data_IF_268771531974
#
_entry.id   IF_268771531974
#
_cell.length_a   1.000
_cell.length_b   1.000
_cell.length_c   1.000
_cell.angle_alpha   90.00
_cell.angle_beta   90.00
_cell.angle_gamma   90.00
#
_symmetry.space_group_name_H-M   'P 1'
#
loop_
_entity.id
_entity.type
_entity.pdbx_description
1 polymer ?
#
# COMPACT_ATOMS: atom_id res chain seq x y z
N UNK A 1 -31.29 30.91 -9.86
CA UNK A 1 -29.52 30.58 -9.42
C UNK A 1 -28.93 29.35 -10.44
N UNK A 2 -28.39 29.68 -11.06
CA UNK A 2 -27.38 29.11 -12.00
C UNK A 2 -26.89 27.87 -11.36
N UNK A 3 -27.58 26.38 -11.57
CA UNK A 3 -27.09 25.28 -11.20
C UNK A 3 -25.58 24.87 -11.57
N UNK A 4 -25.03 25.24 -9.95
CA UNK A 4 -23.21 25.08 -9.81
C UNK A 4 -22.86 23.69 -11.06
N UNK A 5 -21.70 23.82 -11.05
CA UNK A 5 -20.85 23.11 -12.29
C UNK A 5 -21.04 21.72 -11.88
N UNK A 6 -21.14 20.74 -12.83
CA UNK A 6 -21.42 19.41 -11.88
C UNK A 6 -19.91 18.74 -11.86
N UNK A 7 -19.67 18.50 -10.24
CA UNK A 7 -19.02 17.86 -9.68
C UNK A 7 -18.00 16.77 -10.59
N UNK A 8 -16.96 16.79 -10.93
CA UNK A 8 -16.13 16.27 -12.09
C UNK A 8 -15.75 14.75 -11.18
N UNK A 9 -16.20 14.07 -12.28
CA UNK A 9 -16.19 12.50 -11.60
C UNK A 9 -14.64 11.82 -12.24
N UNK A 10 -14.12 11.58 -11.28
CA UNK A 10 -12.42 10.84 -11.65
C UNK A 10 -12.66 9.04 -11.72
N UNK A 11 -12.43 8.67 -12.75
CA UNK A 11 -12.72 7.25 -12.50
C UNK A 11 -11.66 6.53 -11.69
N UNK A 12 -11.49 5.43 -11.15
CA UNK A 12 -10.62 4.41 -10.55
C UNK A 12 -9.26 4.29 -11.39
N UNK A 13 -9.18 4.26 -12.85
CA UNK A 13 -7.94 4.26 -13.55
C UNK A 13 -7.31 5.90 -13.38
N UNK A 14 -8.16 6.37 -14.05
CA UNK A 14 -7.32 7.84 -14.16
C UNK A 14 -7.18 8.11 -12.26
N UNK A 15 -7.56 8.10 -10.95
CA UNK A 15 -6.91 7.91 -9.72
C UNK A 15 -5.88 7.21 -9.89
N UNK A 16 -5.76 6.28 -10.25
CA UNK A 16 -4.26 5.32 -10.12
C UNK A 16 -3.25 5.84 -10.83
N UNK A 17 -4.03 5.97 -12.21
CA UNK A 17 -2.72 6.59 -13.10
C UNK A 17 -2.03 8.12 -12.63
N UNK A 18 -2.56 8.53 -11.54
CA UNK A 18 -2.47 9.99 -11.11
C UNK A 18 -1.50 9.79 -9.95
N UNK A 19 -1.43 8.73 -9.15
CA UNK A 19 -1.05 8.95 -8.21
C UNK A 19 0.06 7.81 -8.04
N UNK A 20 0.65 6.74 -9.11
CA UNK A 20 1.23 5.80 -9.44
C UNK A 20 2.25 7.03 -10.55
N UNK A 21 2.04 7.86 -11.00
CA UNK A 21 3.09 8.91 -11.63
C UNK A 21 3.47 9.84 -11.36
N UNK A 22 2.93 10.33 -9.90
CA UNK A 22 3.09 11.34 -8.45
C UNK A 22 4.24 10.46 -7.88
N UNK A 23 4.01 9.50 -7.09
CA UNK A 23 5.20 8.27 -6.83
C UNK A 23 6.21 8.15 -7.72
N UNK A 24 6.29 7.52 -9.13
CA UNK A 24 7.28 7.46 -9.66
C UNK A 24 8.31 8.30 -9.67
N UNK A 25 7.78 10.01 -10.18
CA UNK A 25 8.25 10.68 -10.43
C UNK A 25 8.86 11.67 -9.45
N UNK A 26 8.25 11.17 -8.32
CA UNK A 26 8.46 12.14 -6.91
C UNK A 26 7.50 13.66 -6.87
N UNK A 27 6.54 13.66 -7.31
CA UNK A 27 6.50 14.83 -7.52
C UNK A 27 5.22 15.22 -5.85
N UNK A 28 4.94 16.35 -5.54
CA UNK A 28 4.22 17.13 -4.77
C UNK A 28 2.42 16.87 -5.19
N UNK A 29 2.06 16.57 -4.39
CA UNK A 29 0.17 16.41 -4.63
C UNK A 29 0.02 17.99 -5.28
N UNK A 30 0.55 19.02 -5.25
CA UNK A 30 0.64 20.02 -5.96
C UNK A 30 0.65 20.05 -7.46
N UNK A 31 1.84 19.71 -7.67
CA UNK A 31 2.25 19.90 -8.84
C UNK A 31 1.67 18.59 -9.74
N UNK A 32 1.29 17.77 -9.31
CA UNK A 32 0.45 16.45 -9.93
C UNK A 32 -0.65 16.79 -9.84
N UNK A 33 -1.57 17.77 -9.33
CA UNK A 33 -2.77 18.33 -9.31
C UNK A 33 -3.06 19.40 -10.62
N UNK A 34 -1.75 20.07 -10.68
CA UNK A 34 -1.67 20.96 -12.32
C UNK A 34 -1.48 20.25 -12.91
N UNK A 35 -0.70 19.18 -13.45
CA UNK A 35 -0.45 18.41 -14.19
C UNK A 35 -1.31 17.91 -14.85
N UNK A 36 -2.14 17.18 -14.25
CA UNK A 36 -3.60 16.44 -14.61
C UNK A 36 -4.75 16.82 -14.44
N UNK A 37 -4.76 18.58 -14.15
CA UNK A 37 -5.95 19.71 -14.27
C UNK A 37 -7.07 19.26 -13.07
N UNK A 38 -6.70 18.71 -12.48
CA UNK A 38 -6.81 18.27 -10.83
C UNK A 38 -7.30 19.98 -10.22
N UNK A 39 -8.58 20.42 -10.10
CA UNK A 39 -9.09 21.28 -9.30
C UNK A 39 -8.66 22.09 -7.92
N UNK A 40 -8.35 20.93 -7.10
CA UNK A 40 -7.69 20.64 -5.91
C UNK A 40 -6.85 20.07 -5.58
N UNK A 41 -5.73 20.20 -5.18
CA UNK A 41 -4.56 19.35 -4.53
C UNK A 41 -5.32 18.13 -3.23
N UNK A 42 -6.17 18.60 -2.71
CA UNK A 42 -6.72 17.77 -1.90
C UNK A 42 -7.07 16.09 -2.35
N UNK A 43 -7.22 16.75 -3.39
CA UNK A 43 -8.55 15.35 -4.02
C UNK A 43 -7.23 14.43 -4.36
N UNK A 44 -5.75 14.84 -4.90
CA UNK A 44 -4.80 13.81 -4.70
C UNK A 44 -4.18 13.05 -3.73
N UNK A 45 -4.25 14.02 -2.64
CA UNK A 45 -3.38 13.75 -1.28
C UNK A 45 -4.49 12.86 -0.81
N UNK A 46 -5.61 12.61 -1.05
CA UNK A 46 -7.09 11.65 -0.64
C UNK A 46 -6.83 10.75 -1.20
N UNK A 47 -6.65 10.30 -2.26
CA UNK A 47 -6.01 9.23 -3.71
C UNK A 47 -4.83 8.50 -2.97
N UNK A 48 -3.51 9.48 -2.48
CA UNK A 48 -2.55 8.34 -2.05
C UNK A 48 -2.79 8.21 -0.94
N UNK A 49 -3.34 8.81 0.27
CA UNK A 49 -3.59 8.19 1.50
C UNK A 49 -4.61 6.33 1.11
N UNK A 50 -5.29 6.59 0.22
CA UNK A 50 -6.15 5.37 -0.45
C UNK A 50 -5.37 4.34 -0.62
N UNK A 51 -4.24 4.43 -1.66
CA UNK A 51 -3.35 3.88 -2.08
C UNK A 51 -1.90 3.34 -1.54
N UNK A 52 -1.91 4.26 0.01
CA UNK A 52 -0.81 3.54 0.33
C UNK A 52 -1.62 2.50 1.51
N UNK A 53 -2.30 3.13 2.01
CA UNK A 53 -3.73 2.60 3.08
C UNK A 53 -4.44 1.01 2.80
N UNK A 54 -4.80 1.30 1.14
CA UNK A 54 -5.77 0.27 0.26
C UNK A 54 -5.19 -0.51 -0.45
N UNK A 55 -4.08 -0.07 -1.56
CA UNK A 55 -3.73 -0.67 -2.43
C UNK A 55 -4.73 0.29 -3.76
N UNK A 56 -4.20 -0.33 -5.04
CA UNK A 56 -4.93 0.77 -5.78
C UNK A 56 -6.16 0.39 -6.29
N UNK A 57 -6.60 -1.06 -6.17
CA UNK A 57 -8.40 -1.27 -5.54
C UNK A 57 -8.78 -0.38 -4.86
N UNK A 58 -8.42 -0.21 -3.81
CA UNK A 58 -9.04 1.37 -3.14
C UNK A 58 -9.57 2.00 -3.67
N UNK A 59 -9.17 2.72 -4.88
CA UNK A 59 -9.07 3.94 -5.62
C UNK A 59 -10.35 3.90 -6.68
N UNK A 60 -11.08 2.28 -7.02
CA UNK A 60 -12.12 2.04 -7.80
C UNK A 60 -13.37 1.96 -6.48
N UNK A 61 -13.41 1.78 -5.40
CA UNK A 61 -14.24 2.01 -4.46
C UNK A 61 -15.33 3.01 -4.51
N UNK A 62 -16.21 3.59 -5.00
CA UNK A 62 -17.14 4.58 -4.40
C UNK A 62 -17.62 4.80 -2.96
N UNK A 63 -16.82 6.26 -2.39
CA UNK A 63 -17.28 6.49 -1.27
C UNK A 63 -17.70 7.67 -1.24
N UNK A 64 -18.54 8.04 -2.09
CA UNK A 64 -19.10 9.52 -2.42
C UNK A 64 -20.65 9.36 -1.69
N UNK A 65 -21.07 10.51 -1.13
CA UNK A 65 -22.30 10.05 -0.20
C UNK A 65 -22.64 9.08 0.76
N UNK A 66 -23.97 9.19 0.92
CA UNK A 66 -24.20 8.59 2.35
C UNK A 66 -24.61 7.23 2.28
N UNK A 67 -23.85 6.48 2.93
CA UNK A 67 -24.24 4.65 3.36
C UNK A 67 -25.68 4.52 3.37
N UNK A 68 -26.88 4.10 3.01
CA UNK A 68 -28.13 3.63 3.38
C UNK A 68 -28.09 2.59 3.51
N UNK A 69 -28.65 2.09 4.69
CA UNK A 69 -28.84 0.13 5.00
C UNK A 69 -30.18 0.46 4.87
N UNK A 70 -31.08 0.80 4.44
CA UNK A 70 -32.39 0.25 3.86
C UNK A 70 -32.38 0.07 2.31
N UNK A 71 -31.31 0.91 1.24
CA UNK A 71 -30.89 0.42 -0.05
C UNK A 71 -29.42 -0.73 0.35
N UNK A 72 -29.70 -1.17 1.04
CA UNK A 72 -28.27 -1.92 1.53
C UNK A 72 -26.72 -1.53 0.53
N UNK A 73 -26.69 -0.17 0.42
CA UNK A 73 -25.83 0.50 0.23
C UNK A 73 -24.75 0.96 1.27
N UNK A 74 -23.42 -0.13 1.34
CA UNK A 74 -22.27 -0.36 2.64
C UNK A 74 -21.38 0.30 1.12
N UNK A 75 -20.43 1.67 1.89
CA UNK A 75 -19.85 2.61 1.05
C UNK A 75 -18.18 3.21 1.95
N UNK A 76 -17.31 2.60 0.97
CA UNK A 76 -16.36 3.00 1.32
C UNK A 76 -15.73 2.29 2.98
N UNK A 77 -16.26 1.88 3.73
CA UNK A 77 -15.75 1.38 5.21
C UNK A 77 -15.73 -0.17 5.06
N UNK A 78 -13.87 -0.29 4.84
CA UNK A 78 -13.53 -1.64 5.32
C UNK A 78 -13.98 -2.24 6.75
N UNK A 79 -14.65 -3.19 6.49
CA UNK A 79 -14.72 -3.91 8.06
C UNK A 79 -13.65 -4.38 8.91
N UNK A 80 -13.75 -3.38 9.51
CA UNK A 80 -12.87 -3.57 10.63
C UNK A 80 -12.97 -4.95 11.25
N UNK A 81 -11.91 -5.42 11.20
CA UNK A 81 -11.40 -7.44 11.06
C UNK A 81 -11.74 -7.37 12.83
N UNK A 82 -12.27 -8.12 13.37
CA UNK A 82 -12.58 -8.90 14.76
C UNK A 82 -11.15 -8.42 15.32
N UNK A 83 -11.02 -7.72 15.94
CA UNK A 83 -9.99 -7.70 17.73
C UNK A 83 -9.25 -8.83 18.11
N UNK A 84 -9.94 -10.02 17.79
CA UNK A 84 -9.49 -11.52 18.10
C UNK A 84 -8.38 -11.80 16.86
N UNK A 85 -8.67 -11.58 15.87
CA UNK A 85 -8.22 -12.17 14.19
C UNK A 85 -6.87 -11.29 13.89
N UNK A 86 -7.07 -10.08 14.55
CA UNK A 86 -5.86 -8.82 14.31
C UNK A 86 -4.89 -9.44 15.44
N UNK A 87 -5.00 -9.94 16.93
CA UNK A 87 -3.79 -10.11 17.30
C UNK A 87 -3.28 -11.73 16.70
N UNK A 88 -4.19 -12.62 16.35
CA UNK A 88 -3.74 -13.81 15.78
C UNK A 88 -2.99 -13.66 14.56
N UNK A 89 -2.96 -12.69 14.07
CA UNK A 89 -2.33 -12.11 12.53
C UNK A 89 -1.36 -11.81 13.10
N UNK A 90 -0.88 -11.12 13.75
CA UNK A 90 -0.13 -10.22 14.58
C UNK A 90 1.20 -11.17 15.06
N UNK A 91 0.35 -12.00 16.14
CA UNK A 91 1.26 -13.21 16.69
C UNK A 91 1.71 -14.00 15.86
N UNK A 92 1.04 -14.04 14.59
CA UNK A 92 1.80 -14.95 13.41
C UNK A 92 2.87 -14.39 13.03
N UNK A 93 2.64 -13.10 12.48
CA UNK A 93 4.07 -12.80 11.78
C UNK A 93 5.10 -12.11 12.57
N UNK A 94 4.79 -12.26 14.38
CA UNK A 94 5.96 -12.11 14.95
C UNK A 94 6.63 -13.56 14.76
N UNK A 95 6.08 -14.74 14.63
CA UNK A 95 6.58 -16.32 14.86
C UNK A 95 7.11 -16.09 13.49
N UNK A 96 6.61 -15.98 12.43
CA UNK A 96 7.03 -15.65 11.13
C UNK A 96 8.49 -15.00 11.00
N UNK A 97 8.78 -13.97 11.16
CA UNK A 97 9.84 -12.89 11.76
C UNK A 97 11.15 -13.60 12.38
N UNK A 98 10.64 -14.50 13.34
CA UNK A 98 11.59 -14.86 14.17
C UNK A 98 12.31 -16.27 13.33
N UNK A 99 11.44 -16.94 12.43
CA UNK A 99 11.72 -18.52 11.83
C UNK A 99 12.46 -17.42 10.67
N UNK A 100 12.39 -16.38 9.91
CA UNK A 100 13.47 -15.75 9.19
C UNK A 100 14.94 -15.63 9.37
N UNK A 101 14.61 -14.84 10.70
CA UNK A 101 15.46 -14.37 11.43
C UNK A 101 16.41 -16.07 11.84
N UNK A 102 16.26 -16.74 12.12
CA UNK A 102 16.85 -18.05 12.52
C UNK A 102 16.90 -18.20 11.29
N UNK A 103 16.61 -18.74 10.17
CA UNK A 103 17.12 -19.21 8.73
C UNK A 103 18.11 -18.13 8.34
N UNK A 104 18.13 -17.36 8.53
CA UNK A 104 19.33 -15.92 8.02
C UNK A 104 20.70 -16.08 8.33
N UNK A 105 20.27 -16.38 9.93
CA UNK A 105 21.42 -16.87 11.05
C UNK A 105 21.88 -18.23 10.94
N UNK A 106 21.46 -19.34 10.63
CA UNK A 106 21.82 -20.96 9.68
C UNK A 106 22.25 -20.17 8.68
N UNK A 107 22.15 -19.54 7.90
CA UNK A 107 22.92 -19.26 6.38
C UNK A 107 24.00 -19.12 6.60
N UNK A 108 24.13 -17.98 7.36
CA UNK A 108 25.34 -17.20 7.23
C UNK A 108 26.56 -17.86 7.78
N UNK A 109 26.01 -18.92 9.37
CA UNK A 109 27.15 -19.70 10.37
C UNK A 109 27.15 -21.04 9.00
N UNK A 110 26.55 -21.26 8.25
CA UNK A 110 26.53 -22.41 6.54
C UNK A 110 27.55 -21.34 5.90
N UNK A 111 27.76 -20.58 5.54
CA UNK A 111 28.32 -19.47 4.41
C UNK A 111 30.00 -19.80 5.04
N UNK A 112 30.15 -19.22 6.30
CA UNK A 112 31.25 -19.22 7.20
C UNK A 112 32.14 -19.98 7.63
N UNK A 113 31.23 -21.42 7.79
CA UNK A 113 32.06 -22.82 8.21
C UNK A 113 32.84 -22.98 6.29
N UNK A 114 31.58 -22.97 4.98
CA UNK A 114 31.95 -23.37 3.13
C UNK A 114 33.51 -22.49 3.43
N UNK A 115 33.46 -20.97 3.72
CA UNK A 115 34.86 -20.00 3.73
C UNK A 115 36.00 -20.76 4.22
N UNK A 116 35.41 -21.06 5.38
CA UNK A 116 37.03 -21.84 6.27
C UNK A 116 37.18 -22.68 5.76
N UNK A 117 36.34 -23.85 5.45
CA UNK A 117 37.34 -24.98 4.51
C UNK A 117 37.59 -24.60 2.91
N UNK A 118 37.09 -23.56 2.55
CA UNK A 118 38.09 -23.48 0.92
C UNK A 118 39.29 -22.67 1.46
N UNK A 119 39.16 -22.29 2.55
CA UNK A 119 40.81 -21.32 2.86
C UNK A 119 41.68 -22.76 3.39
N UNK A 120 41.12 -23.50 4.24
CA UNK A 120 42.08 -24.68 4.63
C UNK A 120 42.64 -25.86 3.67
N UNK A 121 41.88 -25.45 2.36
CA UNK A 121 41.97 -26.67 1.63
C UNK A 121 43.28 -25.87 0.54
N UNK A 122 43.08 -24.53 0.25
CA UNK A 122 44.00 -23.68 0.04
C UNK A 122 45.59 -23.66 0.41
N UNK A 123 45.56 -23.38 1.77
CA UNK A 123 46.63 -23.57 2.55
C UNK A 123 47.28 -25.00 2.82
N UNK A 124 46.37 -26.02 2.10
CA UNK A 124 47.32 -27.50 2.45
C UNK A 124 47.31 -28.01 1.17
N UNK A 125 47.32 -26.97 -0.40
CA UNK A 125 47.81 -27.18 -1.94
C UNK A 125 48.97 -26.31 -1.90
#
# INVERSE_FOLDING_TARGET
MPKGVPNQRYTGEFKQHVVETMRQEGLSCRETAQRFGIGNKSHVSRWERIYLEEGPEGLYIERRGRANAASGTQKGCKPKLDKKVEKDLVAENQRLRAELDYLKNLNALVLKREQQEKKHRQSRS
#
